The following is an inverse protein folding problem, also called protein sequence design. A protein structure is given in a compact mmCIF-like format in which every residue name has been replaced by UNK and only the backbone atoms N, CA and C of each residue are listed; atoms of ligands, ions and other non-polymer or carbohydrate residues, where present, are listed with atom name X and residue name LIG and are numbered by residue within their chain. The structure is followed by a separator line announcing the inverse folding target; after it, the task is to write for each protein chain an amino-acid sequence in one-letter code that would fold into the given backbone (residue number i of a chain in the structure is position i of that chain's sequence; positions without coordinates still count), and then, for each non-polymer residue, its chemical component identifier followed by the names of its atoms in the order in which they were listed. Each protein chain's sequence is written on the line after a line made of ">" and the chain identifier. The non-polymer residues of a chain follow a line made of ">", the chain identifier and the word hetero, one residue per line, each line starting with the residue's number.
data_IF_643035354085
#
_entry.id   IF_643035354085
#
_cell.length_a   1.000
_cell.length_b   1.000
_cell.length_c   1.000
_cell.angle_alpha   90.00
_cell.angle_beta   90.00
_cell.angle_gamma   90.00
#
_symmetry.space_group_name_H-M   'P 1'
#
loop_
_entity.id
_entity.type
_entity.pdbx_description
1 polymer ?
#
# COMPACT_ATOMS: atom_id res chain seq x y z
N UNK A 1 -3.97 13.97 -7.08
CA UNK A 1 -2.66 14.00 -7.33
C UNK A 1 -1.55 15.32 -7.34
N UNK A 2 -2.16 16.01 -8.12
CA UNK A 2 -1.51 17.54 -8.13
C UNK A 2 -1.33 18.53 -6.87
N UNK A 3 -2.23 17.79 -6.08
CA UNK A 3 -1.88 18.63 -4.62
C UNK A 3 -0.58 17.78 -4.17
N UNK A 4 -0.54 16.94 -3.98
CA UNK A 4 0.96 16.43 -3.54
C UNK A 4 2.42 16.26 -4.10
N UNK A 5 2.27 16.51 -5.26
CA UNK A 5 3.23 16.61 -6.53
C UNK A 5 3.75 18.69 -6.40
N UNK A 6 2.70 19.27 -5.60
CA UNK A 6 2.97 20.50 -5.33
C UNK A 6 3.44 20.64 -3.99
N UNK A 7 3.52 19.85 -3.02
CA UNK A 7 3.78 19.59 -1.59
C UNK A 7 5.51 19.42 -1.67
N UNK A 8 5.88 18.37 -2.68
CA UNK A 8 7.11 17.77 -3.00
C UNK A 8 7.84 19.12 -3.21
N UNK A 9 7.34 20.02 -3.94
CA UNK A 9 8.54 20.58 -4.49
C UNK A 9 8.95 22.62 -3.75
N UNK A 10 8.57 22.22 -2.72
CA UNK A 10 9.17 23.47 -1.74
C UNK A 10 9.74 23.22 -0.54
N UNK A 11 11.06 23.20 -0.56
CA UNK A 11 12.02 23.16 0.67
C UNK A 11 11.90 22.32 1.78
N UNK A 12 13.29 21.61 1.72
CA UNK A 12 13.71 20.63 3.13
C UNK A 12 12.34 20.32 4.02
N UNK A 13 11.39 18.96 2.97
CA UNK A 13 10.96 17.92 3.87
C UNK A 13 12.05 17.34 4.89
N UNK A 14 11.73 17.25 5.97
CA UNK A 14 12.91 16.24 6.69
C UNK A 14 12.68 14.88 6.71
N UNK A 15 11.77 14.21 5.54
CA UNK A 15 11.34 13.23 5.05
C UNK A 15 10.10 12.70 5.70
N UNK A 16 9.46 13.26 6.39
CA UNK A 16 8.17 13.44 7.48
C UNK A 16 7.09 13.31 6.10
N UNK A 17 7.06 11.63 6.16
CA UNK A 17 5.69 11.08 5.68
C UNK A 17 4.26 11.54 6.00
N UNK A 18 4.48 11.52 7.09
CA UNK A 18 2.97 12.26 8.08
C UNK A 18 2.73 13.40 7.76
N UNK A 19 3.72 14.02 8.10
CA UNK A 19 3.53 15.91 6.98
C UNK A 19 3.34 16.18 5.90
N UNK A 20 3.37 15.43 5.24
CA UNK A 20 3.03 15.23 3.58
C UNK A 20 1.72 14.96 3.48
N UNK A 21 1.10 13.54 4.25
CA UNK A 21 -0.19 13.22 4.16
C UNK A 21 -1.17 14.78 4.47
N UNK A 22 -0.45 14.84 5.22
CA UNK A 22 -1.70 16.18 6.14
C UNK A 22 -2.00 17.52 5.23
N UNK A 23 -0.46 17.64 4.66
CA UNK A 23 -0.56 18.85 3.50
C UNK A 23 -1.65 18.45 2.73
N UNK A 24 -1.52 17.64 2.22
CA UNK A 24 -2.06 17.05 0.71
C UNK A 24 -3.49 16.80 1.06
N UNK A 25 -3.83 15.85 2.52
CA UNK A 25 -5.21 16.11 2.55
C UNK A 25 -5.86 17.56 2.88
N UNK A 26 -4.67 18.60 3.78
CA UNK A 26 -5.67 19.72 4.00
C UNK A 26 -5.78 20.55 2.56
N UNK A 27 -4.83 20.36 1.54
CA UNK A 27 -5.18 20.89 0.11
C UNK A 27 -6.16 20.39 -0.15
N UNK A 28 -7.05 19.26 -0.50
CA UNK A 28 -7.83 18.35 -0.93
C UNK A 28 -9.11 19.09 -0.63
N UNK A 29 -9.95 19.50 -1.75
CA UNK A 29 -11.61 20.08 -1.58
C UNK A 29 -12.21 19.74 -2.59
N UNK A 30 -12.07 18.26 -3.12
CA UNK A 30 -12.96 17.39 -3.76
C UNK A 30 -13.58 16.94 -2.66
N UNK A 31 -14.65 16.25 -2.48
CA UNK A 31 -15.60 15.34 -1.61
C UNK A 31 -15.15 14.28 -2.21
N UNK A 32 -15.27 13.21 -0.91
CA UNK A 32 -14.94 12.19 -1.25
C UNK A 32 -14.53 11.23 0.05
N UNK A 33 -13.72 9.94 0.27
CA UNK A 33 -12.84 9.32 0.79
C UNK A 33 -11.74 8.80 0.04
N UNK A 34 -10.57 8.67 0.93
CA UNK A 34 -9.45 7.49 0.24
C UNK A 34 -8.53 7.23 0.85
N UNK A 35 -8.36 5.80 0.59
CA UNK A 35 -6.96 5.20 1.83
C UNK A 35 -5.86 5.75 0.77
N UNK A 36 -4.93 6.09 1.53
CA UNK A 36 -3.67 6.14 0.99
C UNK A 36 -2.21 5.50 1.71
N UNK A 37 -1.14 5.38 0.57
CA UNK A 37 0.37 5.02 1.39
C UNK A 37 1.22 5.96 0.32
N UNK A 38 2.32 6.46 1.31
CA UNK A 38 3.23 7.40 0.95
C UNK A 38 4.62 6.75 1.05
N UNK A 39 5.62 6.71 0.36
CA UNK A 39 6.50 6.41 0.70
C UNK A 39 8.02 7.34 -0.16
N UNK A 40 9.14 7.81 0.81
CA UNK A 40 9.48 8.99 0.94
C UNK A 40 11.28 8.02 1.09
N UNK A 41 11.93 7.65 -0.06
CA UNK A 41 13.55 7.34 -0.66
C UNK A 41 14.78 8.58 0.38
N UNK A 42 14.63 8.60 0.87
CA UNK A 42 16.23 8.95 1.39
C UNK A 42 17.15 8.30 0.39
N UNK A 43 18.62 9.94 0.28
CA UNK A 43 19.91 9.25 -0.67
C UNK A 43 20.65 8.17 0.09
N UNK A 44 20.55 7.78 1.16
CA UNK A 44 20.89 6.73 2.55
C UNK A 44 20.57 5.38 2.44
N UNK A 45 19.43 6.01 1.83
CA UNK A 45 18.79 4.13 1.62
C UNK A 45 17.22 3.82 2.91
N UNK A 46 17.73 4.98 3.32
CA UNK A 46 16.16 4.62 4.40
C UNK A 46 14.51 5.19 3.80
N UNK A 47 13.68 4.19 3.66
CA UNK A 47 12.49 4.55 3.41
C UNK A 47 11.66 4.93 4.40
N UNK A 48 11.25 6.27 4.40
CA UNK A 48 10.11 6.75 5.60
C UNK A 48 8.64 6.44 4.89
N UNK A 49 7.97 5.72 5.47
CA UNK A 49 6.13 5.68 4.94
C UNK A 49 5.37 6.33 5.78
N UNK A 50 3.93 6.81 5.59
CA UNK A 50 3.06 6.67 6.07
C UNK A 50 1.94 6.37 5.50
N UNK A 51 0.90 5.66 5.91
CA UNK A 51 -0.33 5.34 5.60
C UNK A 51 -1.70 5.30 6.32
N UNK A 52 -2.78 5.99 5.70
CA UNK A 52 -3.94 5.45 6.25
C UNK A 52 -4.97 4.32 5.49
N UNK A 53 -5.34 3.44 5.83
CA UNK A 53 -6.09 2.77 5.60
C UNK A 53 -5.38 1.32 5.08
N UNK A 54 -5.88 0.47 4.17
CA UNK A 54 -5.29 -0.79 3.41
C UNK A 54 -4.58 -0.45 2.40
N UNK A 55 -4.23 0.41 1.69
CA UNK A 55 -3.08 0.50 0.97
C UNK A 55 -2.04 -0.54 1.30
N UNK A 56 -1.00 -1.03 0.38
CA UNK A 56 -0.13 -1.67 0.82
C UNK A 56 1.41 -1.31 0.28
N UNK A 57 2.78 -1.62 1.14
CA UNK A 57 4.13 -1.82 0.94
C UNK A 57 4.07 -3.06 0.84
N UNK A 58 4.95 -3.25 -0.30
CA UNK A 58 6.35 -4.56 0.33
C UNK A 58 7.93 -4.29 -0.38
N UNK A 59 8.25 -4.36 0.51
CA UNK A 59 9.84 -4.65 -0.16
C UNK A 59 10.25 -6.09 0.03
N UNK A 60 10.63 -6.59 -1.44
CA UNK A 60 11.09 -7.90 -1.67
C UNK A 60 12.57 -7.48 -2.05
N UNK A 61 14.04 -8.44 -1.51
CA UNK A 61 14.88 -8.39 -1.12
C UNK A 61 15.39 -10.27 -1.72
N UNK A 62 16.08 -10.19 -2.71
CA UNK A 62 16.41 -11.73 -3.16
C UNK A 62 15.89 -12.50 -3.22
N UNK A 63 14.59 -12.00 -4.08
CA UNK A 63 13.78 -13.17 -4.54
C UNK A 63 12.57 -13.21 -2.96
N UNK A 64 12.17 -12.31 -1.90
CA UNK A 64 11.60 -12.66 -0.57
C UNK A 64 11.24 -11.81 -0.37
N UNK A 65 10.21 -11.11 0.57
CA UNK A 65 9.33 -10.48 1.06
C UNK A 65 10.09 -10.22 2.60
N UNK A 66 10.43 -9.22 2.84
CA UNK A 66 10.91 -9.06 3.96
C UNK A 66 10.50 -7.79 4.70
N UNK A 67 9.56 -7.30 4.33
CA UNK A 67 9.39 -6.39 4.95
C UNK A 67 7.43 -5.92 4.51
N UNK A 68 6.34 -6.32 4.97
CA UNK A 68 4.83 -5.54 4.49
C UNK A 68 4.27 -4.50 5.77
N UNK A 69 3.47 -4.00 4.95
CA UNK A 69 2.93 -3.00 5.80
C UNK A 69 1.82 -3.81 6.38
N UNK A 70 0.88 -3.48 7.16
CA UNK A 70 -0.34 -4.06 7.75
C UNK A 70 -1.25 -3.24 7.68
N UNK A 71 -2.39 -3.37 6.99
CA UNK A 71 -3.61 -3.05 6.49
C UNK A 71 -4.19 -2.40 7.78
N UNK A 72 -5.01 -0.88 8.03
CA UNK A 72 -5.56 -0.13 9.06
C UNK A 72 -7.36 -0.05 9.00
N UNK A 73 -7.81 -0.94 9.49
CA UNK A 73 -9.43 -1.10 9.41
C UNK A 73 -10.36 -1.16 10.97
N UNK A 74 -11.61 0.06 10.45
CA UNK A 74 -12.54 -0.22 11.82
C UNK A 74 -12.63 -1.66 12.08
N UNK A 75 -13.32 -2.53 10.79
CA UNK A 75 -13.27 -3.93 11.11
C UNK A 75 -13.25 -4.65 9.56
N UNK A 76 -13.27 -5.43 9.07
CA UNK A 76 -13.11 -6.01 7.33
C UNK A 76 -14.13 -5.17 6.73
N UNK A 77 -12.84 -5.06 5.35
CA UNK A 77 -13.78 -4.26 4.52
C UNK A 77 -13.78 -2.79 4.49
N UNK A 78 -13.88 -2.30 5.65
CA UNK A 78 -14.16 -0.86 6.15
C UNK A 78 -12.75 -0.44 6.59
N UNK A 79 -11.93 0.37 5.70
CA UNK A 79 -10.60 0.69 6.14
C UNK A 79 -10.47 2.31 6.73
N UNK A 80 -9.75 2.81 7.49
CA UNK A 80 -9.16 4.06 7.73
C UNK A 80 -9.13 4.57 6.43
N UNK A 81 -9.73 5.98 6.54
CA UNK A 81 -9.81 6.71 5.21
C UNK A 81 -9.75 8.17 5.69
N UNK A 82 -8.85 9.07 4.76
CA UNK A 82 -9.35 10.83 4.83
C UNK A 82 -10.53 10.75 4.17
N UNK A 83 -11.38 11.64 4.43
CA UNK A 83 -12.86 11.67 4.29
C UNK A 83 -12.90 13.34 3.96
N UNK A 84 -13.55 13.74 3.52
CA UNK A 84 -14.03 15.43 3.38
C UNK A 84 -15.48 15.02 4.55
N UNK A 85 -15.89 14.42 5.04
CA UNK A 85 -16.79 14.13 6.07
C UNK A 85 -15.52 14.36 7.24
N UNK A 86 -16.49 15.28 8.49
CA UNK A 86 -15.64 15.12 9.46
C UNK A 86 -15.64 14.30 10.49
N UNK A 87 -16.36 12.56 9.98
CA UNK A 87 -15.84 11.67 10.65
C UNK A 87 -14.66 10.63 9.96
N UNK A 88 -14.18 11.12 9.16
CA UNK A 88 -12.89 10.66 8.47
C UNK A 88 -11.52 10.62 8.97
N UNK A 89 -10.38 9.96 9.38
CA UNK A 89 -8.74 9.66 9.72
C UNK A 89 -8.64 10.85 9.19
N UNK A 90 -7.71 11.48 10.56
CA UNK A 90 -6.73 12.73 9.83
C UNK A 90 -5.26 11.89 10.02
N UNK A 91 -4.31 12.95 9.64
CA UNK A 91 -2.71 12.45 9.28
C UNK A 91 -2.20 11.97 11.10
N UNK A 92 -2.75 12.27 11.82
CA UNK A 92 -2.35 11.79 13.18
C UNK A 92 -2.81 10.47 13.69
N UNK A 93 -3.65 9.78 12.55
CA UNK A 93 -4.06 8.40 12.66
C UNK A 93 -3.31 7.59 11.61
N UNK A 94 -2.18 7.94 11.19
CA UNK A 94 -0.97 7.45 9.75
C UNK A 94 0.00 6.01 11.03
N UNK A 95 -0.53 5.12 10.11
CA UNK A 95 0.88 4.31 10.23
C UNK A 95 1.93 4.86 9.91
N UNK A 96 3.05 5.64 10.57
CA UNK A 96 4.31 5.56 10.33
C UNK A 96 5.38 4.75 10.58
N UNK A 97 6.01 4.47 9.55
CA UNK A 97 7.84 3.36 9.37
C UNK A 97 8.35 3.66 8.53
N UNK A 98 9.67 3.98 9.26
CA UNK A 98 10.92 3.65 8.51
C UNK A 98 11.57 2.30 8.75
N UNK A 99 12.52 2.28 7.18
CA UNK A 99 13.24 0.66 6.97
C UNK A 99 14.31 1.10 6.21
N UNK A 100 15.16 0.56 6.33
CA UNK A 100 16.21 0.63 5.31
C UNK A 100 16.83 -0.58 4.13
N UNK A 101 16.59 -0.17 3.06
CA UNK A 101 16.92 -0.76 1.66
C UNK A 101 17.96 -0.79 1.72
N UNK A 102 18.22 -2.50 0.58
CA UNK A 102 19.80 -2.81 0.73
C UNK A 102 19.61 -2.67 -1.48
N UNK A 103 20.68 -2.39 -1.77
CA UNK A 103 20.86 -2.43 -2.99
C UNK A 103 20.50 -4.05 -3.87
N UNK A 104 19.54 -3.19 -4.80
CA UNK A 104 18.68 -4.50 -5.59
C UNK A 104 17.37 -5.12 -4.87
N UNK A 105 16.87 -4.13 -3.75
CA UNK A 105 15.74 -4.10 -3.64
C UNK A 105 14.82 -3.55 -4.30
N UNK A 106 13.58 -4.26 -4.47
CA UNK A 106 12.06 -4.20 -4.99
C UNK A 106 11.65 -3.62 -3.72
N UNK A 107 10.75 -2.04 -3.82
CA UNK A 107 9.66 -2.03 -3.27
C UNK A 107 8.06 -1.97 -4.13
N UNK A 108 7.29 -2.45 -3.83
CA UNK A 108 5.86 -2.59 -4.29
C UNK A 108 4.92 -1.76 -3.10
N UNK A 109 4.14 -0.66 -4.36
CA UNK A 109 3.32 -0.10 -3.37
C UNK A 109 1.69 -0.33 -4.25
N UNK A 110 0.62 -0.32 -3.72
CA UNK A 110 -0.44 -0.93 -4.10
C UNK A 110 -1.76 -0.56 -3.62
N UNK A 111 -2.65 -0.71 -3.88
CA UNK A 111 -4.24 -0.31 -3.45
C UNK A 111 -4.68 -1.84 -2.31
N UNK A 112 -5.57 -1.79 -2.09
CA UNK A 112 -6.34 -3.10 -1.60
C UNK A 112 -6.29 -4.25 -3.08
N UNK A 113 -6.93 -3.61 -3.57
CA UNK A 113 -7.08 -4.37 -5.02
C UNK A 113 -6.06 -5.44 -5.61
N UNK A 114 -4.86 -4.62 -5.28
CA UNK A 114 -3.50 -5.77 -5.35
C UNK A 114 -3.66 -6.82 -4.07
N UNK A 115 -3.92 -6.19 -3.37
CA UNK A 115 -3.09 -7.14 -1.84
C UNK A 115 -4.24 -8.35 -1.79
N UNK A 116 -5.44 -7.88 -1.93
CA UNK A 116 -6.56 -8.49 -1.91
C UNK A 116 -6.69 -9.56 -2.93
N UNK A 117 -6.03 -9.67 -3.74
CA UNK A 117 -6.07 -10.70 -5.02
C UNK A 117 -4.69 -10.97 -5.27
N UNK A 118 -3.60 -10.74 -5.19
CA UNK A 118 -2.58 -11.62 -4.80
C UNK A 118 -1.63 -11.89 -3.71
N UNK A 119 -1.71 -13.09 -3.12
CA UNK A 119 -0.46 -13.69 -2.36
C UNK A 119 1.04 -13.06 -2.08
N UNK A 120 1.65 -13.00 -1.11
CA UNK A 120 2.96 -12.36 -1.23
C UNK A 120 3.68 -13.79 -2.14
N UNK A 121 3.61 -14.45 -2.30
CA UNK A 121 4.45 -16.07 -3.21
C UNK A 121 3.97 -15.13 -4.72
N UNK A 122 2.55 -15.03 -4.62
CA UNK A 122 2.44 -14.52 -6.77
C UNK A 122 3.31 -13.62 -6.67
N UNK A 123 3.47 -12.37 -5.97
CA UNK A 123 4.46 -11.31 -5.91
C UNK A 123 5.38 -11.86 -5.69
N UNK A 124 6.13 -12.39 -4.97
CA UNK A 124 7.49 -12.79 -5.20
C UNK A 124 8.10 -13.66 -7.03
N UNK A 125 6.77 -14.06 -6.91
CA UNK A 125 7.09 -15.02 -8.32
C UNK A 125 7.08 -14.18 -9.92
N UNK A 126 6.69 -13.13 -9.77
CA UNK A 126 6.16 -12.56 -10.76
C UNK A 126 7.59 -11.31 -11.00
N UNK A 127 7.75 -11.17 -9.63
CA UNK A 127 9.07 -10.19 -9.64
C UNK A 127 10.47 -10.94 -9.86
N UNK A 128 10.34 -12.07 -9.62
CA UNK A 128 11.36 -12.93 -9.30
C UNK A 128 11.80 -12.89 -10.87
N UNK A 129 10.91 -13.31 -11.43
CA UNK A 129 10.72 -14.01 -13.18
C UNK A 129 11.04 -12.72 -14.03
N UNK A 130 10.80 -11.62 -13.73
CA UNK A 130 11.54 -10.21 -14.62
C UNK A 130 12.42 -9.39 -14.00
N UNK A 131 12.44 -9.70 -12.86
CA UNK A 131 14.01 -9.24 -12.53
C UNK A 131 14.74 -8.03 -13.26
N UNK A 132 15.69 -7.51 -12.56
CA UNK A 132 16.32 -6.17 -13.22
C UNK A 132 16.54 -4.87 -12.36
N UNK A 133 17.19 -3.92 -11.84
CA UNK A 133 16.91 -2.56 -11.49
C UNK A 133 16.99 -1.43 -12.23
N UNK A 134 16.55 -1.57 -13.42
CA UNK A 134 15.96 -0.65 -14.23
C UNK A 134 14.75 -0.72 -13.96
N UNK A 135 14.15 1.05 -14.97
CA UNK A 135 13.16 1.39 -15.13
C UNK A 135 12.17 0.27 -16.20
N UNK A 136 12.70 -0.68 -17.01
CA UNK A 136 11.54 -1.14 -17.49
C UNK A 136 11.63 -2.61 -16.99
N UNK A 137 12.30 -2.91 -16.32
CA UNK A 137 11.92 -4.14 -15.21
C UNK A 137 10.67 -3.87 -14.13
N UNK A 138 11.28 -2.29 -13.73
CA UNK A 138 9.92 -2.11 -12.98
C UNK A 138 8.45 -1.81 -13.41
N UNK A 139 8.82 -1.07 -14.36
CA UNK A 139 7.33 -1.36 -15.83
C UNK A 139 7.03 -2.90 -15.88
N UNK A 140 7.47 -3.66 -16.29
CA UNK A 140 7.02 -4.84 -16.35
C UNK A 140 6.56 -5.68 -15.55
N UNK A 141 7.52 -5.40 -14.41
CA UNK A 141 6.61 -5.57 -12.97
C UNK A 141 5.55 -5.45 -12.65
N UNK A 142 5.53 -4.28 -12.36
CA UNK A 142 4.15 -3.67 -12.44
C UNK A 142 2.78 -3.85 -13.31
N UNK A 143 3.11 -4.09 -14.50
CA UNK A 143 2.31 -4.01 -15.52
C UNK A 143 1.87 -5.92 -14.94
N UNK A 144 2.35 -6.51 -14.68
CA UNK A 144 2.49 -8.40 -14.65
C UNK A 144 1.65 -8.24 -13.45
N UNK A 145 1.74 -7.58 -12.41
CA UNK A 145 0.88 -7.78 -11.22
C UNK A 145 -0.20 -7.28 -11.11
N UNK A 146 -0.35 -6.30 -11.47
CA UNK A 146 -1.88 -5.76 -11.83
C UNK A 146 -2.51 -6.53 -13.16
N UNK A 147 -2.09 -7.18 -14.06
CA UNK A 147 -2.73 -8.18 -14.87
C UNK A 147 -3.40 -9.10 -14.22
N UNK A 148 -2.35 -10.26 -13.02
CA UNK A 148 -2.41 -10.65 -12.86
C UNK A 148 -3.61 -10.98 -10.84
N UNK A 149 -3.28 -9.83 -10.89
CA UNK A 149 -4.44 -9.19 -9.86
C UNK A 149 -5.77 -9.19 -10.50
N UNK A 150 -5.64 -8.24 -11.44
CA UNK A 150 -7.28 -7.98 -12.16
C UNK A 150 -7.43 -9.33 -12.87
N UNK A 151 -6.52 -10.17 -13.51
CA UNK A 151 -7.40 -11.76 -13.29
C UNK A 151 -7.72 -12.45 -12.14
N UNK A 152 -7.27 -12.40 -11.00
CA UNK A 152 -7.86 -13.16 -10.23
C UNK A 152 -8.95 -11.99 -9.27
N UNK A 153 -9.09 -11.06 -9.18
CA UNK A 153 -10.46 -10.11 -9.00
C UNK A 153 -11.83 -10.85 -9.77
N UNK A 154 -11.31 -11.23 -11.35
CA UNK A 154 -12.41 -11.52 -11.91
C UNK A 154 -12.82 -13.45 -12.00
N UNK A 155 -12.17 -13.93 -11.11
CA UNK A 155 -11.99 -15.63 -11.12
C UNK A 155 -12.92 -15.85 -9.96
N UNK A 156 -14.05 -16.13 -9.95
CA UNK A 156 -14.57 -16.55 -9.16
C UNK A 156 -14.69 -17.70 -8.25
N UNK A 157 -13.58 -18.55 -8.61
CA UNK A 157 -12.88 -20.05 -8.26
C UNK A 157 -11.57 -19.70 -7.76
N UNK A 158 -11.39 -18.49 -7.67
CA UNK A 158 -9.86 -18.36 -6.93
C UNK A 158 -10.36 -17.91 -5.61
N UNK A 159 -9.38 -18.57 -4.18
CA UNK A 159 -9.28 -18.35 -3.12
C UNK A 159 -8.62 -17.12 -2.90
N UNK A 160 -9.09 -16.40 -2.89
CA UNK A 160 -8.25 -14.66 -2.92
C UNK A 160 -7.93 -14.55 -1.68
N UNK A 161 -6.65 -13.97 -1.33
CA UNK A 161 -6.45 -13.47 0.17
C UNK A 161 -7.67 -12.73 0.81
N UNK A 162 -8.71 -11.97 0.21
CA UNK A 162 -9.82 -11.26 0.52
C UNK A 162 -10.59 -12.22 0.91
N UNK A 163 -11.21 -13.23 0.25
CA UNK A 163 -11.94 -14.35 -0.06
C UNK A 163 -11.82 -14.97 1.76
N UNK A 164 -10.26 -15.43 1.61
CA UNK A 164 -9.80 -16.32 3.06
C UNK A 164 -9.97 -15.56 4.32
N UNK A 165 -9.40 -13.92 4.31
CA UNK A 165 -9.93 -13.38 5.44
C UNK A 165 -11.25 -13.13 5.36
N UNK A 166 -12.46 -12.68 4.91
CA UNK A 166 -13.53 -12.76 4.77
C UNK A 166 -14.36 -14.10 5.70
N UNK A 167 -13.71 -15.34 5.33
CA UNK A 167 -14.18 -16.60 6.06
C UNK A 167 -13.69 -16.27 7.62
N UNK A 168 -12.68 -16.07 7.82
CA UNK A 168 -11.61 -16.62 8.93
C UNK A 168 -12.73 -14.93 9.72
N UNK A 169 -13.13 -14.21 9.27
CA UNK A 169 -13.62 -13.20 10.23
C UNK A 169 -14.77 -13.23 10.28
N UNK A 170 -15.79 -14.18 9.66
CA UNK A 170 -17.04 -14.42 9.36
C UNK A 170 -17.48 -15.45 10.61
N UNK A 171 -16.27 -16.62 9.87
CA UNK A 171 -16.15 -17.78 10.79
C UNK A 171 -15.97 -17.35 12.69
N UNK A 172 -15.44 -16.39 12.90
CA UNK A 172 -15.65 -16.18 13.95
C UNK A 172 -16.99 -15.61 14.87
N UNK A 173 -17.56 -14.93 14.07
CA UNK A 173 -18.95 -14.32 14.26
C UNK A 173 -20.12 -15.74 15.46
N UNK A 174 -19.72 -16.72 15.11
CA UNK A 174 -20.55 -18.06 14.87
C UNK A 174 -20.37 -18.44 16.65
N UNK A 175 -19.33 -18.45 17.24
CA UNK A 175 -19.13 -18.88 18.25
C UNK A 175 -18.67 -17.85 19.22
N UNK A 176 -20.15 -17.10 19.37
CA UNK A 176 -20.25 -16.70 21.09
C UNK A 176 -21.95 -16.46 21.39
N UNK A 177 -22.30 -18.00 21.32
CA UNK A 177 -23.72 -17.76 21.55
C UNK A 177 -23.67 -18.40 23.52
#
# INVERSE_FOLDING_TARGET
>A
MANAEAVVSSEEMDFDAQMLLEKARTATTSIGAATVIVALLEKNGSLHGASVGDCGLRILRRGRIVFATQPQQHYFDCPYQFSSDPGGQSAADAVVFKTDLEQGDMVVLGSDGLFDNLYDQDIESVLSTIGGPDQDSAQRGANALAVLASKHSRDTTYESPYTKEAIQKVGNWTISQ
#
